data_IF_440807406768
#
_entry.id   IF_440807406768
#
_cell.length_a   1.000
_cell.length_b   1.000
_cell.length_c   1.000
_cell.angle_alpha   90.00
_cell.angle_beta   90.00
_cell.angle_gamma   90.00
#
_symmetry.space_group_name_H-M   'P 1'
#
loop_
_entity.id
_entity.type
_entity.pdbx_description
1 polymer ?
#
# COMPACT_ATOMS: atom_id res chain seq x y z
N UNK A 1 -13.95 12.79 -8.45
CA UNK A 1 -14.90 13.34 -7.07
C UNK A 1 -16.45 12.91 -6.82
N UNK A 2 -17.40 13.51 -8.05
CA UNK A 2 -18.45 13.76 -8.00
C UNK A 2 -19.47 12.40 -8.22
N UNK A 3 -18.59 11.46 -8.66
CA UNK A 3 -20.07 9.93 -8.51
C UNK A 3 -19.94 9.44 -7.33
N UNK A 4 -18.44 9.67 -6.51
CA UNK A 4 -18.11 9.06 -5.32
C UNK A 4 -18.44 9.67 -3.84
N UNK A 5 -18.62 11.14 -4.36
CA UNK A 5 -18.60 11.90 -3.11
C UNK A 5 -20.23 11.21 -2.21
N UNK A 6 -20.86 11.17 -1.98
CA UNK A 6 -21.84 10.19 -1.03
C UNK A 6 -21.21 9.25 -0.28
N UNK A 7 -20.58 8.23 -1.14
CA UNK A 7 -19.71 6.76 -0.69
C UNK A 7 -18.59 7.35 0.52
N UNK A 8 -17.63 8.61 -0.05
CA UNK A 8 -16.68 8.95 1.16
C UNK A 8 -17.15 9.79 2.29
N UNK A 9 -18.31 11.02 1.69
CA UNK A 9 -19.09 11.52 2.82
C UNK A 9 -20.26 11.01 2.93
N UNK A 10 -20.56 10.24 3.97
CA UNK A 10 -21.72 9.33 4.22
C UNK A 10 -22.66 10.47 5.38
N UNK A 11 -23.38 10.18 5.45
CA UNK A 11 -24.18 11.10 7.07
C UNK A 11 -23.77 11.41 8.18
N UNK A 12 -23.08 10.12 8.39
CA UNK A 12 -21.75 9.92 9.56
C UNK A 12 -21.17 10.83 9.56
N UNK A 13 -19.96 10.73 8.48
CA UNK A 13 -18.84 12.04 8.30
C UNK A 13 -19.53 13.27 8.46
N UNK A 14 -20.23 13.10 7.63
CA UNK A 14 -21.22 14.89 7.25
C UNK A 14 -21.09 15.64 8.76
N UNK A 15 -22.03 14.67 9.36
CA UNK A 15 -22.94 15.13 10.84
C UNK A 15 -21.77 15.04 11.53
N UNK A 16 -20.49 14.35 11.75
CA UNK A 16 -19.30 14.32 12.35
C UNK A 16 -18.70 15.72 12.10
N UNK A 17 -18.13 16.15 11.01
CA UNK A 17 -17.80 17.57 10.32
C UNK A 17 -18.66 18.87 11.26
N UNK A 18 -19.60 18.30 10.51
CA UNK A 18 -20.93 19.69 10.80
C UNK A 18 -20.85 20.25 12.51
N UNK A 19 -20.79 19.05 13.05
CA UNK A 19 -21.26 19.17 14.58
C UNK A 19 -20.01 19.93 15.32
N UNK A 20 -18.47 19.66 14.65
CA UNK A 20 -17.37 19.26 15.23
C UNK A 20 -16.74 20.94 15.97
N UNK A 21 -16.43 20.38 17.19
CA UNK A 21 -16.01 21.67 18.04
C UNK A 21 -15.09 21.97 17.45
N UNK A 22 -14.47 23.83 18.08
CA UNK A 22 -12.63 23.92 17.77
C UNK A 22 -11.77 23.16 18.30
N UNK A 23 -12.42 22.35 19.67
CA UNK A 23 -11.35 21.94 20.11
C UNK A 23 -10.98 20.45 19.97
N UNK A 24 -11.65 19.61 18.98
CA UNK A 24 -11.63 18.50 17.94
C UNK A 24 -10.55 18.53 16.82
N UNK A 25 -10.30 20.27 16.77
CA UNK A 25 -9.56 20.67 15.79
C UNK A 25 -8.24 20.46 16.10
N UNK A 26 -6.97 19.98 15.55
CA UNK A 26 -5.55 20.14 15.98
C UNK A 26 -4.41 20.86 14.91
N UNK A 27 -3.84 21.63 14.94
CA UNK A 27 -2.76 22.12 14.21
C UNK A 27 -1.61 21.16 14.69
N UNK A 28 -1.32 20.52 13.26
CA UNK A 28 -0.02 19.75 13.95
C UNK A 28 1.60 20.23 12.96
N UNK A 29 1.83 21.38 12.70
CA UNK A 29 2.65 22.23 12.20
C UNK A 29 2.87 22.15 10.74
N UNK A 30 3.62 21.94 9.73
CA UNK A 30 4.02 21.76 8.40
C UNK A 30 2.68 20.51 7.93
N UNK A 31 2.37 19.84 8.70
CA UNK A 31 1.13 18.99 8.45
C UNK A 31 -0.13 19.75 8.42
N UNK A 32 -0.46 20.16 8.55
CA UNK A 32 -1.76 21.19 8.73
C UNK A 32 -2.76 20.24 9.76
N UNK A 33 -4.03 20.86 9.55
CA UNK A 33 -5.01 20.84 10.84
C UNK A 33 -5.94 19.36 10.60
N UNK A 34 -5.97 18.96 12.06
CA UNK A 34 -6.76 17.81 11.62
C UNK A 34 -8.00 17.75 12.56
N UNK A 35 -9.22 16.85 11.91
CA UNK A 35 -10.40 16.60 12.73
C UNK A 35 -10.07 15.27 13.45
N UNK A 36 -10.49 14.87 15.15
CA UNK A 36 -10.08 13.73 15.38
C UNK A 36 -9.89 12.97 15.06
N UNK A 37 -8.04 13.40 15.81
CA UNK A 37 -7.08 12.48 15.45
C UNK A 37 -6.39 12.26 14.25
N UNK A 38 -7.41 12.80 12.62
CA UNK A 38 -6.85 12.65 11.66
C UNK A 38 -7.78 11.99 10.77
N UNK A 39 -9.27 11.64 11.50
CA UNK A 39 -10.24 11.47 10.78
C UNK A 39 -11.02 12.48 9.23
N UNK A 40 -10.46 13.31 9.55
CA UNK A 40 -10.32 14.70 8.25
C UNK A 40 -8.93 15.09 8.36
N UNK A 41 -8.42 15.05 7.59
CA UNK A 41 -7.14 16.80 7.43
C UNK A 41 -7.42 17.93 6.13
N UNK A 42 -7.30 18.69 6.75
CA UNK A 42 -7.04 20.23 6.20
C UNK A 42 -5.83 20.73 5.67
N UNK A 43 -5.44 21.32 4.70
CA UNK A 43 -4.30 22.54 4.03
C UNK A 43 -4.93 23.33 3.81
N UNK A 44 -4.81 24.76 4.58
CA UNK A 44 -5.78 25.88 4.50
C UNK A 44 -7.06 25.39 5.06
N UNK A 45 -7.35 26.26 3.22
CA UNK A 45 -9.12 25.73 3.59
C UNK A 45 -9.22 24.38 2.53
N UNK A 46 -8.55 23.62 2.61
CA UNK A 46 -8.92 22.58 1.36
C UNK A 46 -8.53 20.84 2.31
N UNK A 47 -9.66 20.33 1.86
CA UNK A 47 -9.25 18.72 2.19
C UNK A 47 -8.26 18.03 1.50
N UNK A 48 -7.12 17.98 2.52
CA UNK A 48 -6.03 17.41 2.30
C UNK A 48 -6.04 15.25 2.10
N UNK A 49 -6.71 15.09 2.79
CA UNK A 49 -7.39 13.77 3.37
C UNK A 49 -8.43 13.63 3.96
N UNK A 50 -9.14 12.15 4.08
CA UNK A 50 -9.94 11.75 4.71
C UNK A 50 -9.55 10.29 5.16
N UNK A 51 -9.17 10.20 6.37
CA UNK A 51 -8.80 9.07 6.94
C UNK A 51 -9.91 7.86 7.41
N UNK A 52 -11.60 8.63 7.48
CA UNK A 52 -12.54 7.57 7.57
C UNK A 52 -13.00 6.94 6.69
N UNK A 53 -13.02 5.57 6.62
CA UNK A 53 -14.17 4.81 5.84
C UNK A 53 -15.08 4.45 6.08
N UNK A 54 -16.22 4.81 5.10
CA UNK A 54 -17.40 4.66 5.23
C UNK A 54 -17.57 2.97 4.90
N UNK A 55 -19.23 2.55 6.02
CA UNK A 55 -19.51 1.00 5.03
C UNK A 55 -19.66 0.99 3.58
N UNK A 56 -20.29 1.87 2.73
CA UNK A 56 -19.77 1.41 1.31
C UNK A 56 -18.54 1.35 0.87
N UNK A 57 -17.32 2.20 1.25
CA UNK A 57 -15.86 2.12 0.65
C UNK A 57 -15.17 0.77 1.43
N UNK A 58 -15.97 0.44 2.83
CA UNK A 58 -15.49 -0.84 3.28
C UNK A 58 -15.95 -2.07 2.40
N UNK A 59 -17.48 -2.00 2.41
CA UNK A 59 -17.97 -3.18 1.18
C UNK A 59 -16.97 -3.24 -0.25
N UNK A 60 -17.49 -2.08 -1.08
CA UNK A 60 -16.73 -1.87 -2.23
C UNK A 60 -14.91 -2.59 -2.03
N UNK A 61 -14.26 -1.86 -1.19
CA UNK A 61 -12.67 -2.84 -1.23
C UNK A 61 -12.90 -4.18 -1.03
N UNK A 62 -14.07 -4.68 -0.02
CA UNK A 62 -13.90 -6.78 0.06
C UNK A 62 -14.64 -7.09 -1.30
N UNK A 63 -15.21 -6.30 -2.05
CA UNK A 63 -15.60 -6.56 -3.41
C UNK A 63 -14.60 -6.76 -4.13
N UNK A 64 -13.76 -5.37 -4.03
CA UNK A 64 -12.53 -5.42 -4.87
C UNK A 64 -11.54 -6.34 -4.91
N UNK A 65 -11.04 -6.93 -3.56
CA UNK A 65 -10.32 -8.03 -3.17
C UNK A 65 -10.82 -9.17 -3.55
N UNK A 66 -12.09 -9.39 -3.23
CA UNK A 66 -12.30 -10.78 -3.78
C UNK A 66 -12.77 -11.01 -5.07
N UNK A 67 -12.91 -10.12 -6.01
CA UNK A 67 -12.75 -9.86 -7.31
C UNK A 67 -10.86 -9.92 -7.70
N UNK A 68 -9.98 -9.43 -6.59
CA UNK A 68 -8.36 -9.65 -7.51
C UNK A 68 -8.03 -11.52 -7.01
N UNK A 69 -9.05 -11.64 -6.11
CA UNK A 69 -8.62 -12.69 -5.25
C UNK A 69 -8.82 -13.80 -6.57
N UNK A 70 -9.71 -13.95 -7.67
CA UNK A 70 -10.13 -15.21 -8.45
C UNK A 70 -9.28 -14.27 -9.66
N UNK A 71 -9.01 -13.77 -10.03
CA UNK A 71 -7.50 -12.84 -11.00
C UNK A 71 -6.15 -13.76 -10.60
N UNK A 72 -5.72 -14.19 -9.33
CA UNK A 72 -4.58 -14.81 -9.50
C UNK A 72 -4.76 -16.17 -9.38
N UNK A 73 -3.31 -16.84 -9.25
CA UNK A 73 -3.18 -18.66 -9.46
C UNK A 73 -3.66 -18.66 -7.91
N UNK A 74 -4.13 -20.16 -7.99
CA UNK A 74 -4.89 -20.58 -6.79
C UNK A 74 -4.05 -20.71 -5.08
N UNK A 75 -2.72 -20.88 -5.27
CA UNK A 75 -1.61 -20.95 -4.36
C UNK A 75 -1.57 -19.65 -3.52
N UNK A 76 -1.93 -18.11 -4.52
CA UNK A 76 -1.77 -17.03 -3.74
C UNK A 76 -3.45 -16.38 -3.46
N UNK A 77 -4.37 -17.35 -3.19
CA UNK A 77 -5.41 -16.65 -3.23
C UNK A 77 -5.67 -16.00 -1.54
N UNK A 78 -5.05 -17.03 -1.00
CA UNK A 78 -4.97 -16.95 0.47
C UNK A 78 -3.82 -15.36 1.17
N UNK A 79 -4.81 -14.38 1.47
CA UNK A 79 -4.41 -13.36 1.73
C UNK A 79 -5.63 -12.10 2.66
N UNK A 80 -4.73 -11.39 3.74
CA UNK A 80 -5.93 -10.56 4.58
C UNK A 80 -5.76 -8.93 3.74
N UNK A 81 -4.97 -8.94 2.80
CA UNK A 81 -4.71 -7.77 2.10
C UNK A 81 -3.53 -7.61 1.16
N UNK A 82 -4.36 -6.83 -0.11
CA UNK A 82 -2.94 -6.61 -0.96
C UNK A 82 -2.33 -5.32 -0.52
N UNK A 83 -1.38 -5.34 -0.43
CA UNK A 83 -0.22 -4.67 0.07
C UNK A 83 0.20 -3.53 -1.10
N UNK A 84 1.11 -4.38 -1.91
CA UNK A 84 2.17 -3.66 -2.74
C UNK A 84 1.76 -4.28 -4.22
N UNK A 85 1.74 -3.85 -5.40
CA UNK A 85 1.53 -4.33 -7.06
C UNK A 85 2.51 -3.03 -7.52
N UNK A 86 3.56 -4.39 -8.17
CA UNK A 86 4.45 -2.69 -9.35
C UNK A 86 4.82 -3.75 -9.85
N UNK A 87 5.78 -3.29 -11.04
CA UNK A 87 6.39 -3.76 -12.23
C UNK A 87 7.86 -2.97 -12.39
N UNK A 88 8.87 -3.74 -12.35
CA UNK A 88 10.44 -3.00 -13.17
C UNK A 88 9.69 -3.70 -14.40
N UNK A 89 11.34 -3.84 -14.75
CA UNK A 89 11.57 -4.05 -16.06
C UNK A 89 11.80 -4.95 -16.79
N UNK A 90 11.76 -6.35 -15.33
CA UNK A 90 11.94 -7.61 -15.97
C UNK A 90 10.83 -8.57 -15.48
N UNK A 91 10.72 -7.68 -13.93
CA UNK A 91 9.38 -8.83 -13.43
C UNK A 91 8.30 -7.75 -13.56
N UNK A 92 7.00 -8.72 -12.66
CA UNK A 92 5.65 -8.39 -12.19
C UNK A 92 5.60 -8.79 -10.71
N UNK A 93 5.63 -7.94 -9.75
CA UNK A 93 5.59 -8.21 -8.26
C UNK A 93 4.57 -7.80 -7.44
N UNK A 94 3.86 -8.66 -6.38
CA UNK A 94 2.56 -8.83 -5.55
C UNK A 94 3.11 -8.95 -4.32
N UNK A 95 3.13 -8.12 -3.44
CA UNK A 95 3.29 -8.24 -1.78
C UNK A 95 1.91 -8.05 -1.06
N UNK A 96 1.56 -9.37 -0.58
CA UNK A 96 0.13 -9.33 -0.07
C UNK A 96 0.65 -9.40 1.57
N UNK A 97 -0.09 -8.90 2.81
CA UNK A 97 -0.57 -8.79 4.01
C UNK A 97 -0.93 -10.70 4.61
N UNK A 98 -0.66 -11.20 5.07
CA UNK A 98 -0.98 -12.17 5.56
C UNK A 98 -1.68 -12.97 6.83
N UNK A 99 -2.90 -13.64 7.13
CA UNK A 99 -3.67 -13.54 8.24
C UNK A 99 -2.71 -13.86 9.55
N UNK A 100 -1.10 -14.29 9.22
CA UNK A 100 -0.41 -13.82 10.65
C UNK A 100 0.54 -12.33 10.96
N UNK A 101 0.15 -11.60 9.80
CA UNK A 101 0.75 -10.41 10.31
C UNK A 101 2.18 -9.98 8.92
N UNK A 102 2.15 -11.33 9.14
CA UNK A 102 4.16 -11.61 7.90
C UNK A 102 3.38 -11.10 6.45
N UNK A 103 4.63 -10.85 5.70
CA UNK A 103 4.22 -10.36 4.42
C UNK A 103 4.69 -11.74 3.42
N UNK A 104 3.44 -11.75 2.11
CA UNK A 104 4.60 -12.83 0.96
C UNK A 104 5.12 -12.00 -0.24
N UNK A 105 5.70 -12.37 -0.99
CA UNK A 105 6.36 -11.75 -2.27
C UNK A 105 6.24 -12.84 -3.02
N UNK A 106 5.11 -12.67 -4.55
CA UNK A 106 5.60 -13.48 -5.17
C UNK A 106 5.61 -12.49 -6.71
N UNK A 107 6.30 -13.09 -7.49
CA UNK A 107 7.01 -12.61 -8.99
C UNK A 107 7.04 -13.38 -10.33
N UNK A 108 6.71 -12.92 -11.01
CA UNK A 108 6.24 -13.29 -12.02
C UNK A 108 7.33 -12.60 -13.44
N UNK A 109 7.67 -13.23 -14.51
CA UNK A 109 8.13 -12.47 -15.51
C UNK A 109 6.58 -11.44 -15.92
N UNK A 110 7.85 -10.29 -15.84
CA UNK A 110 6.85 -8.96 -16.52
C UNK A 110 6.02 -8.67 -17.57
N UNK A 111 5.58 -10.04 -18.03
CA UNK A 111 4.25 -10.46 -19.37
C UNK A 111 3.50 -11.45 -18.94
N UNK A 112 4.12 -12.00 -17.96
CA UNK A 112 3.44 -13.55 -17.76
C UNK A 112 1.82 -13.05 -16.49
N UNK A 113 0.91 -13.58 -16.85
CA UNK A 113 -0.33 -14.01 -15.81
C UNK A 113 -0.18 -14.26 -14.46
N UNK A 114 -0.59 -13.73 -13.39
CA UNK A 114 -0.96 -13.36 -12.31
C UNK A 114 -1.81 -14.83 -12.27
N UNK A 115 -2.84 -15.17 -12.97
CA UNK A 115 -3.65 -16.42 -12.94
C UNK A 115 -2.22 -17.53 -12.99
N UNK A 116 -1.04 -17.48 -13.41
CA UNK A 116 -0.59 -18.41 -13.69
C UNK A 116 0.37 -18.59 -12.62
N UNK A 117 1.24 -20.06 -12.21
CA UNK A 117 2.22 -20.03 -10.98
C UNK A 117 3.14 -18.91 -11.16
N UNK A 118 3.54 -18.39 -10.41
CA UNK A 118 4.31 -17.47 -10.03
C UNK A 118 5.81 -18.15 -10.36
N UNK A 119 7.05 -17.45 -10.51
CA UNK A 119 8.07 -18.38 -10.96
C UNK A 119 9.44 -18.32 -9.36
N UNK A 120 8.66 -17.45 -8.49
CA UNK A 120 9.18 -16.73 -6.99
C UNK A 120 8.32 -16.77 -6.33
N UNK A 121 8.27 -17.21 -4.91
CA UNK A 121 7.35 -17.08 -3.69
C UNK A 121 8.59 -16.81 -2.64
N UNK A 122 8.67 -15.71 -1.81
CA UNK A 122 9.08 -15.61 -0.47
C UNK A 122 7.94 -15.53 -0.02
N UNK A 123 7.81 -16.57 2.02
CA UNK A 123 7.11 -15.95 2.66
C UNK A 123 7.72 -15.35 3.86
N UNK A 124 7.12 -15.01 5.46
CA UNK A 124 7.68 -14.54 6.22
C UNK A 124 8.62 -13.05 5.99
N UNK A 125 7.90 -12.28 5.03
CA UNK A 125 8.50 -11.47 4.76
C UNK A 125 7.96 -10.26 6.02
N UNK A 126 8.76 -9.20 6.73
CA UNK A 126 8.39 -8.17 7.36
C UNK A 126 8.53 -7.13 6.64
N UNK A 127 7.62 -5.88 7.55
CA UNK A 127 7.96 -4.50 7.12
C UNK A 127 8.68 -3.73 7.61
N UNK A 128 9.42 -2.56 7.44
CA UNK A 128 10.56 -1.54 8.39
C UNK A 128 9.94 -0.15 7.96
N UNK A 129 9.39 0.80 8.67
CA UNK A 129 8.93 2.03 8.22
C UNK A 129 10.72 2.83 8.43
N UNK A 130 10.26 3.58 7.44
CA UNK A 130 11.61 4.48 6.89
C UNK A 130 11.11 6.24 7.78
N UNK A 131 10.81 5.97 8.62
CA UNK A 131 10.28 7.32 9.81
C UNK A 131 8.37 7.53 9.54
N UNK A 132 8.45 8.71 9.65
CA UNK A 132 6.42 9.07 9.71
C UNK A 132 6.42 9.47 8.12
N UNK A 133 7.06 9.47 7.31
CA UNK A 133 6.49 10.13 6.30
C UNK A 133 6.14 9.22 5.11
N UNK A 134 6.24 7.80 5.60
CA UNK A 134 5.01 6.99 4.70
C UNK A 134 6.10 5.74 4.41
N UNK A 135 7.02 6.64 3.31
CA UNK A 135 8.49 5.31 3.18
C UNK A 135 8.50 4.19 3.88
N UNK A 136 8.67 2.72 3.31
CA UNK A 136 9.24 2.11 4.12
C UNK A 136 9.78 0.81 3.40
N UNK A 137 9.77 -0.22 3.86
CA UNK A 137 10.72 -1.11 3.06
C UNK A 137 10.33 -2.81 3.44
N UNK A 138 10.12 -3.53 2.22
CA UNK A 138 9.90 -4.93 2.76
C UNK A 138 11.15 -5.36 2.70
N UNK A 139 11.47 -6.97 3.68
CA UNK A 139 12.90 -7.47 3.42
C UNK A 139 11.97 -9.27 3.27
N UNK A 140 12.36 -9.55 2.64
CA UNK A 140 12.35 -11.06 2.46
C UNK A 140 13.76 -12.17 2.60
N UNK A 141 13.88 -13.73 3.21
CA UNK A 141 15.16 -14.04 2.89
C UNK A 141 15.04 -15.12 2.14
N UNK A 142 15.91 -16.09 1.82
CA UNK A 142 16.06 -17.24 1.03
C UNK A 142 17.53 -17.61 0.99
N UNK A 143 17.50 -18.41 1.45
CA UNK A 143 18.96 -19.13 1.74
C UNK A 143 20.18 -17.92 2.01
N UNK A 144 20.85 -17.65 1.03
CA UNK A 144 21.68 -16.78 1.07
C UNK A 144 21.54 -15.93 0.48
N UNK A 145 20.28 -15.40 -0.07
CA UNK A 145 19.59 -13.68 -0.98
C UNK A 145 18.56 -13.10 0.68
N UNK A 146 18.93 -12.38 0.16
CA UNK A 146 18.01 -11.03 0.87
C UNK A 146 17.47 -10.61 -0.44
N UNK A 147 16.03 -10.28 -0.28
CA UNK A 147 15.21 -9.00 -1.62
C UNK A 147 14.86 -8.11 0.03
N UNK A 148 15.20 -6.84 -0.91
CA UNK A 148 14.67 -5.70 -0.16
C UNK A 148 13.57 -4.70 -0.83
N UNK A 149 12.59 -4.41 -0.20
CA UNK A 149 11.88 -3.49 -1.51
C UNK A 149 11.06 -2.60 -0.81
N UNK A 150 12.22 -1.23 -1.51
CA UNK A 150 12.25 -0.29 -0.58
C UNK A 150 10.65 0.64 -1.32
N UNK A 151 9.71 1.00 -0.67
CA UNK A 151 8.28 1.76 -1.34
C UNK A 151 8.51 3.45 -0.81
N UNK A 152 9.16 3.83 -2.23
CA UNK A 152 8.65 5.81 -1.46
C UNK A 152 7.75 6.25 -2.04
N UNK A 153 7.64 6.76 -0.95
CA UNK A 153 6.07 8.11 -0.57
C UNK A 153 6.42 9.25 -1.11
N UNK A 154 7.35 9.65 -0.44
CA UNK A 154 7.90 10.95 -0.38
C UNK A 154 9.38 10.91 -1.56
N UNK A 155 9.51 11.57 -2.85
CA UNK A 155 10.19 11.90 -3.36
C UNK A 155 9.92 13.31 -4.65
N UNK A 156 11.20 13.17 -5.58
CA UNK A 156 10.79 14.33 -6.54
C UNK A 156 9.37 13.26 -7.57
N UNK A 157 9.65 14.15 -8.88
CA UNK A 157 8.83 13.30 -10.18
C UNK A 157 9.62 12.51 -10.62
N UNK A 158 11.13 12.27 -10.32
CA UNK A 158 12.12 11.03 -11.17
C UNK A 158 12.37 10.21 -9.76
N UNK A 159 11.64 10.04 -8.93
CA UNK A 159 12.05 9.11 -7.73
C UNK A 159 10.86 8.03 -8.16
N UNK A 160 11.52 6.80 -8.73
CA UNK A 160 10.61 5.64 -8.84
C UNK A 160 10.04 5.25 -7.36
N UNK A 161 8.03 4.94 -7.98
CA UNK A 161 7.62 4.39 -6.29
C UNK A 161 7.85 3.09 -6.01
N UNK A 162 9.20 2.15 -6.74
CA UNK A 162 9.24 0.90 -5.77
C UNK A 162 10.95 1.18 -6.06
N UNK A 163 11.85 0.60 -5.78
CA UNK A 163 13.39 0.00 -5.97
C UNK A 163 13.09 -1.18 -5.01
N UNK A 164 13.57 -2.53 -6.20
CA UNK A 164 14.15 -3.48 -5.69
C UNK A 164 15.61 -3.76 -5.63
N UNK A 165 15.96 -4.39 -4.44
CA UNK A 165 17.17 -4.56 -4.38
C UNK A 165 16.99 -6.36 -4.06
N UNK A 166 18.35 -7.07 -4.57
CA UNK A 166 18.64 -8.61 -4.06
C UNK A 166 19.81 -8.24 -3.74
N UNK A 167 20.58 -8.95 -2.39
CA UNK A 167 21.70 -9.24 -2.14
C UNK A 167 21.78 -10.83 -2.28
N UNK A 168 23.32 -11.09 -2.42
CA UNK A 168 23.80 -12.83 -2.35
C UNK A 168 24.95 -12.52 -1.29
N UNK A 169 25.07 -12.70 0.35
CA UNK A 169 26.02 -12.81 1.06
C UNK A 169 26.68 -11.02 1.08
N UNK A 170 25.45 -10.40 1.18
CA UNK A 170 25.84 -8.69 1.24
C UNK A 170 26.46 -8.13 0.30
N UNK A 171 26.09 -8.95 -1.02
CA UNK A 171 26.72 -8.13 -2.45
C UNK A 171 25.45 -7.95 -3.20
N UNK A 172 25.14 -7.00 -3.48
CA UNK A 172 23.82 -6.56 -4.46
C UNK A 172 23.91 -7.05 -5.48
N UNK A 173 23.00 -8.24 -6.06
CA UNK A 173 22.96 -8.82 -7.68
C UNK A 173 22.23 -8.88 -8.82
N UNK A 174 21.05 -7.58 -7.92
CA UNK A 174 20.01 -6.84 -8.87
C UNK A 174 19.76 -5.80 -7.63
N UNK A 175 19.77 -4.55 -8.74
CA UNK A 175 18.68 -3.63 -8.69
C UNK A 175 17.88 -2.93 -10.03
N UNK A 176 17.01 -2.79 -9.36
CA UNK A 176 15.64 -2.23 -10.10
C UNK A 176 14.67 -1.54 -9.53
N UNK A 177 14.41 0.10 -10.27
CA UNK A 177 13.31 0.89 -10.23
C UNK A 177 12.18 -0.10 -10.86
N UNK A 178 11.02 0.35 -10.13
CA UNK A 178 9.46 0.23 -10.36
C UNK A 178 8.40 0.50 -9.87
N UNK A 179 7.39 0.37 -10.81
CA UNK A 179 6.28 1.82 -10.93
C UNK A 179 5.04 0.75 -10.45
N UNK A 180 4.01 0.97 -9.39
CA UNK A 180 2.84 0.64 -9.57
C UNK A 180 2.15 0.45 -10.94
N UNK A 181 0.99 -0.15 -10.73
CA UNK A 181 -0.09 -0.65 -11.70
C UNK A 181 -1.15 -0.99 -11.31
#
# INVERSE_FOLDING_TARGET
>A
MKQRFNQVFDAKLIQNIANSKPSQWQSVGWRGVMLDSGTVWLEGHQIKAINYSSDAEQKLKAQLISQQKQKLHPSLRNFSKPDLQFKTTKFQIRIDEMPNGQYRYAAWGVNQSQTEKPDLILNQGKVVMDGSGGDHHYIFNSGGYQYIIYRNLLGTSETPDVQLEVTLKAKTVLSQNGYLF
#
